data_IF_899953537954
#
_entry.id   IF_899953537954
#
_cell.length_a   1.000
_cell.length_b   1.000
_cell.length_c   1.000
_cell.angle_alpha   90.00
_cell.angle_beta   90.00
_cell.angle_gamma   90.00
#
_symmetry.space_group_name_H-M   'P 1'
#
loop_
_entity.id
_entity.type
_entity.pdbx_description
1 polymer ?
#
# COMPACT_ATOMS: atom_id res chain seq x y z
N UNK A 1 40.30 22.72 -59.36
CA UNK A 1 39.53 22.87 -57.54
C UNK A 1 37.76 22.87 -57.49
N UNK A 2 37.64 21.85 -57.76
CA UNK A 2 36.25 21.45 -57.40
C UNK A 2 36.06 19.70 -56.58
N UNK A 3 36.17 20.32 -55.27
CA UNK A 3 35.18 19.00 -54.21
C UNK A 3 34.15 18.12 -55.02
N UNK A 4 34.75 17.22 -54.93
CA UNK A 4 33.13 15.94 -54.98
C UNK A 4 32.30 15.84 -53.56
N UNK A 5 30.82 15.54 -53.34
CA UNK A 5 30.79 15.12 -52.70
C UNK A 5 30.85 14.04 -52.08
N UNK A 6 30.36 13.50 -50.58
CA UNK A 6 31.09 12.35 -50.43
C UNK A 6 29.52 11.36 -50.64
N UNK A 7 30.02 9.94 -50.99
CA UNK A 7 28.28 9.19 -51.29
C UNK A 7 27.85 9.19 -49.84
N UNK A 8 26.23 8.87 -50.28
CA UNK A 8 25.23 8.61 -49.24
C UNK A 8 25.18 7.21 -49.57
N UNK A 9 25.22 6.44 -48.73
CA UNK A 9 24.74 5.01 -48.95
C UNK A 9 24.08 4.81 -48.23
N UNK A 10 22.59 4.42 -47.73
CA UNK A 10 21.06 4.05 -47.42
C UNK A 10 21.62 2.45 -47.00
N UNK A 11 21.63 2.19 -45.62
CA UNK A 11 21.82 1.01 -45.47
C UNK A 11 20.32 0.52 -44.83
N UNK A 12 19.68 -0.68 -46.07
CA UNK A 12 18.43 -1.17 -46.02
C UNK A 12 18.73 -1.68 -44.36
N UNK A 13 18.40 -1.90 -43.44
CA UNK A 13 18.35 -2.83 -42.18
C UNK A 13 16.78 -3.71 -42.89
N UNK A 14 16.79 -5.02 -42.47
CA UNK A 14 15.99 -6.10 -42.88
C UNK A 14 14.81 -5.35 -41.85
N UNK A 15 13.94 -6.03 -41.77
CA UNK A 15 12.79 -5.94 -41.27
C UNK A 15 12.89 -6.83 -39.83
N UNK A 16 12.93 -6.11 -38.52
CA UNK A 16 12.82 -6.78 -37.42
C UNK A 16 10.95 -6.16 -37.06
N UNK A 17 10.50 -7.54 -36.97
CA UNK A 17 8.84 -7.34 -36.14
C UNK A 17 9.16 -7.31 -34.91
N UNK A 18 9.48 -5.78 -34.25
CA UNK A 18 9.15 -5.98 -32.94
C UNK A 18 8.26 -6.21 -32.67
N UNK A 19 8.51 -7.42 -32.08
CA UNK A 19 7.01 -7.80 -30.65
C UNK A 19 7.46 -6.91 -29.80
N UNK A 20 5.98 -6.35 -29.16
CA UNK A 20 5.89 -5.46 -28.18
C UNK A 20 6.61 -5.99 -27.11
N UNK A 21 7.58 -5.47 -26.24
CA UNK A 21 8.32 -5.74 -24.99
C UNK A 21 7.17 -6.54 -24.10
N UNK A 22 7.89 -7.49 -23.45
CA UNK A 22 7.06 -8.25 -22.53
C UNK A 22 6.69 -7.40 -21.84
N UNK A 23 5.74 -7.27 -21.11
CA UNK A 23 5.16 -6.67 -19.76
C UNK A 23 6.29 -7.44 -18.45
N UNK A 24 6.29 -6.48 -17.58
CA UNK A 24 7.25 -6.35 -16.52
C UNK A 24 6.68 -7.71 -15.27
N UNK A 25 7.92 -8.28 -15.23
CA UNK A 25 7.50 -8.85 -14.13
C UNK A 25 7.10 -8.27 -12.86
N UNK A 26 6.28 -8.22 -12.14
CA UNK A 26 5.83 -7.99 -10.91
C UNK A 26 5.86 -8.88 -10.14
N UNK A 27 6.47 -8.95 -9.43
CA UNK A 27 6.30 -9.50 -7.91
C UNK A 27 5.59 -8.93 -7.13
N UNK A 28 4.35 -9.29 -7.26
CA UNK A 28 2.97 -8.80 -6.51
C UNK A 28 3.22 -9.88 -5.23
N UNK A 29 4.00 -9.94 -4.36
CA UNK A 29 3.91 -10.68 -2.88
C UNK A 29 2.47 -10.49 -2.39
N UNK A 30 1.62 -11.16 -2.92
CA UNK A 30 0.56 -12.14 -2.31
C UNK A 30 1.16 -12.85 -1.05
N UNK A 31 0.91 -12.94 -0.12
CA UNK A 31 0.96 -14.09 1.00
C UNK A 31 -0.11 -14.90 0.67
N UNK A 32 -0.85 -15.60 -0.35
CA UNK A 32 -0.91 -16.89 -0.55
C UNK A 32 -0.01 -17.74 -1.12
N UNK A 33 0.90 -18.50 -0.33
CA UNK A 33 1.81 -19.48 -0.05
C UNK A 33 -0.01 -20.58 0.79
N UNK A 34 -0.57 -21.04 -0.06
CA UNK A 34 -1.04 -22.21 0.54
C UNK A 34 -1.62 -23.16 -0.96
N UNK A 35 -1.37 -23.72 -1.91
CA UNK A 35 -2.06 -24.65 -2.72
C UNK A 35 -1.95 -25.87 -1.41
N UNK A 36 -3.28 -26.22 -1.28
CA UNK A 36 -3.43 -27.25 -0.88
C UNK A 36 -5.16 -27.96 -0.96
N UNK A 37 -5.77 -28.13 -2.19
CA UNK A 37 -7.18 -28.79 -2.03
C UNK A 37 -8.03 -28.49 -0.75
N UNK A 38 -9.19 -27.84 -1.46
CA UNK A 38 -11.15 -27.70 -1.04
C UNK A 38 -11.58 -28.78 -2.14
N UNK A 39 -11.95 -29.51 -1.83
CA UNK A 39 -12.92 -30.50 -2.43
C UNK A 39 -14.51 -29.81 -2.32
N UNK A 40 -15.26 -30.30 -3.68
CA UNK A 40 -16.45 -29.66 -4.02
C UNK A 40 -17.36 -30.17 -2.55
N UNK A 41 -18.14 -29.49 -1.79
CA UNK A 41 -18.98 -29.66 -0.87
C UNK A 41 -20.06 -29.02 -1.25
N UNK A 42 -21.45 -29.57 -2.20
CA UNK A 42 -22.36 -29.26 -1.68
C UNK A 42 -23.32 -28.84 -0.65
N UNK A 43 -23.72 -28.20 -0.69
CA UNK A 43 -24.79 -27.65 0.42
C UNK A 43 -26.40 -28.29 0.10
N UNK A 44 -26.88 -28.81 1.41
CA UNK A 44 -28.06 -29.08 0.86
C UNK A 44 -29.20 -28.39 1.99
N UNK A 45 -30.16 -27.43 0.87
CA UNK A 45 -30.95 -26.98 1.48
C UNK A 45 -32.08 -27.62 2.80
N UNK A 46 -32.00 -27.06 3.84
CA UNK A 46 -33.37 -27.42 5.18
C UNK A 46 -33.88 -26.04 5.15
N UNK A 47 -35.14 -26.14 5.15
CA UNK A 47 -36.30 -25.39 5.80
C UNK A 47 -36.71 -25.36 7.06
N UNK A 48 -36.58 -24.18 7.95
CA UNK A 48 -37.73 -24.73 9.00
C UNK A 48 -37.44 -23.19 9.96
N UNK A 49 -39.11 -22.75 10.39
CA UNK A 49 -39.52 -21.88 10.83
C UNK A 49 -39.68 -21.77 12.33
N UNK A 50 -39.48 -20.69 12.95
CA UNK A 50 -40.43 -19.62 14.24
C UNK A 50 -39.11 -20.39 15.20
N UNK A 51 -38.47 -19.30 16.64
CA UNK A 51 -39.62 -17.98 16.52
C UNK A 51 -38.69 -17.23 18.11
N UNK A 52 -39.18 -16.38 18.41
CA UNK A 52 -39.51 -15.59 19.69
C UNK A 52 -37.99 -15.05 20.36
N UNK A 53 -37.98 -13.86 20.89
CA UNK A 53 -37.36 -13.50 21.72
C UNK A 53 -36.12 -13.94 22.97
N UNK A 54 -35.65 -12.47 22.86
CA UNK A 54 -34.62 -12.67 24.70
C UNK A 54 -33.50 -11.32 24.41
N UNK A 55 -33.61 -10.61 24.79
CA UNK A 55 -32.39 -9.55 25.22
C UNK A 55 -32.10 -9.97 26.34
N UNK A 56 -30.47 -10.32 26.97
CA UNK A 56 -29.94 -10.57 27.86
C UNK A 56 -28.38 -9.72 28.21
N UNK A 57 -28.17 -8.98 28.22
CA UNK A 57 -27.21 -8.15 28.47
C UNK A 57 -26.43 -8.97 29.73
N UNK A 58 -24.71 -9.76 29.23
CA UNK A 58 -23.94 -10.18 30.29
C UNK A 58 -22.82 -9.46 30.03
N UNK A 59 -22.31 -8.67 31.21
CA UNK A 59 -21.34 -7.78 31.24
C UNK A 59 -20.33 -9.32 31.52
N UNK A 60 -19.30 -9.26 30.92
CA UNK A 60 -18.40 -10.09 31.81
C UNK A 60 -16.68 -9.42 31.44
N UNK A 61 -16.45 -8.82 32.60
CA UNK A 61 -14.91 -8.56 33.36
C UNK A 61 -14.04 -9.49 33.38
N UNK A 62 -12.70 -9.13 32.63
CA UNK A 62 -11.36 -9.59 32.70
C UNK A 62 -10.90 -11.41 32.70
N UNK A 63 -10.27 -11.00 31.78
CA UNK A 63 -8.91 -11.98 31.60
C UNK A 63 -9.00 -13.45 31.23
N UNK A 64 -8.83 -13.47 29.93
CA UNK A 64 -7.57 -14.95 29.26
C UNK A 64 -6.99 -14.33 28.41
N UNK A 65 -5.54 -14.32 28.24
CA UNK A 65 -4.75 -13.97 27.36
C UNK A 65 -4.84 -15.22 26.22
N UNK A 66 -5.51 -14.70 25.30
CA UNK A 66 -5.52 -15.88 24.30
C UNK A 66 -4.54 -16.00 23.07
N UNK A 67 -4.12 -17.15 23.25
CA UNK A 67 -3.11 -17.77 22.56
C UNK A 67 -2.97 -16.93 20.91
N UNK A 68 -1.71 -16.79 21.02
CA UNK A 68 -1.10 -16.51 19.44
C UNK A 68 -1.29 -17.23 18.57
N UNK A 69 -2.29 -17.39 17.89
CA UNK A 69 -2.58 -17.70 16.50
C UNK A 69 -1.64 -16.77 15.19
N UNK A 70 -1.02 -17.24 14.23
CA UNK A 70 -0.49 -16.54 13.28
C UNK A 70 -1.38 -15.61 12.84
N UNK A 71 -3.05 -15.86 12.53
CA UNK A 71 -4.00 -14.98 11.66
C UNK A 71 -4.73 -14.09 12.69
N UNK A 72 -4.58 -14.07 13.97
CA UNK A 72 -5.83 -13.49 15.15
C UNK A 72 -6.09 -12.00 14.82
N UNK A 73 -6.57 -11.76 14.15
CA UNK A 73 -7.57 -10.37 14.02
C UNK A 73 -6.91 -8.53 14.03
N UNK A 74 -6.88 -8.30 12.69
CA UNK A 74 -6.55 -7.46 12.62
C UNK A 74 -7.73 -6.37 12.96
N UNK A 75 -7.17 -6.13 14.61
CA UNK A 75 -7.77 -5.18 15.24
C UNK A 75 -7.16 -3.83 14.90
N UNK A 76 -7.10 -3.10 13.93
CA UNK A 76 -6.28 -1.83 13.86
C UNK A 76 -6.86 -0.65 14.57
N UNK A 77 -5.55 -0.32 15.34
CA UNK A 77 -5.97 0.78 16.23
C UNK A 77 -5.74 1.63 15.34
N UNK A 78 -6.64 2.46 15.78
CA UNK A 78 -7.51 3.62 15.10
C UNK A 78 -6.65 4.76 15.40
N UNK A 79 -6.19 6.08 14.53
CA UNK A 79 -5.06 6.80 14.78
C UNK A 79 -5.90 7.68 15.60
N UNK A 80 -4.95 8.21 16.54
CA UNK A 80 -5.50 8.86 18.11
C UNK A 80 -5.68 10.35 17.48
N UNK A 81 -5.43 10.70 16.30
CA UNK A 81 -5.19 11.77 15.70
C UNK A 81 -6.63 11.43 14.44
N UNK A 82 -7.04 13.53 14.08
CA UNK A 82 -7.94 13.09 12.90
C UNK A 82 -7.22 12.69 11.69
N UNK A 83 -7.73 12.23 10.53
CA UNK A 83 -8.01 11.55 9.11
C UNK A 83 -6.92 12.30 8.49
N UNK A 84 -7.08 13.57 8.56
CA UNK A 84 -6.20 14.79 8.04
C UNK A 84 -5.05 15.26 8.81
N UNK A 85 -4.95 14.73 9.68
CA UNK A 85 -3.61 15.01 10.58
C UNK A 85 -2.16 15.07 9.96
N UNK A 86 -1.72 15.85 10.07
CA UNK A 86 -0.18 15.80 9.45
C UNK A 86 1.05 15.74 10.60
N UNK A 87 0.18 15.69 11.69
CA UNK A 87 1.28 15.94 13.14
C UNK A 87 2.43 14.95 12.64
N UNK A 88 2.05 14.16 12.47
CA UNK A 88 2.95 12.58 12.63
C UNK A 88 3.88 12.68 11.05
N UNK A 89 4.13 13.51 10.41
CA UNK A 89 4.79 13.69 8.94
C UNK A 89 5.44 14.79 9.06
N UNK A 90 6.74 14.82 7.94
CA UNK A 90 7.70 15.66 8.07
C UNK A 90 7.57 17.21 7.55
N UNK A 91 5.73 16.95 6.45
CA UNK A 91 5.95 17.69 5.90
C UNK A 91 3.93 18.55 5.79
N UNK A 92 3.70 19.09 5.39
CA UNK A 92 2.42 19.62 5.43
C UNK A 92 1.33 19.08 3.87
N UNK A 93 0.41 18.20 4.63
CA UNK A 93 -0.40 18.11 3.52
C UNK A 93 -2.07 19.00 3.79
N UNK A 94 -2.03 20.20 4.05
CA UNK A 94 -2.34 21.23 3.79
C UNK A 94 -4.05 20.38 4.08
N UNK A 95 -3.98 19.48 5.28
CA UNK A 95 -5.57 18.96 5.36
C UNK A 95 -6.09 18.01 4.25
N UNK A 96 -5.60 17.84 3.49
CA UNK A 96 -6.09 16.73 2.27
C UNK A 96 -5.96 15.19 2.49
N UNK A 97 -5.11 14.95 3.44
CA UNK A 97 -5.28 13.18 4.40
C UNK A 97 -4.27 13.56 5.30
N UNK A 98 -4.00 12.93 5.62
CA UNK A 98 -2.89 12.25 6.92
C UNK A 98 -2.20 11.17 6.60
N UNK A 99 -1.38 11.16 7.79
CA UNK A 99 -0.87 9.46 7.54
C UNK A 99 0.58 9.63 8.83
N UNK A 100 1.82 8.43 8.84
CA UNK A 100 2.55 8.47 9.37
C UNK A 100 3.92 8.44 8.69
N UNK A 101 5.24 8.73 9.66
CA UNK A 101 6.16 8.23 8.49
C UNK A 101 7.53 8.79 8.80
N UNK A 102 8.05 8.62 8.39
CA UNK A 102 10.06 9.34 8.81
C UNK A 102 10.28 8.92 9.77
N UNK A 103 11.91 9.11 9.78
CA UNK A 103 12.82 9.14 11.01
C UNK A 103 12.35 9.93 12.53
N UNK A 104 11.66 11.27 11.87
CA UNK A 104 11.06 11.66 13.75
C UNK A 104 9.70 11.11 14.10
N UNK A 105 9.14 10.33 13.49
CA UNK A 105 8.03 9.68 14.01
C UNK A 105 8.08 8.15 14.37
N UNK A 106 9.23 7.60 13.74
CA UNK A 106 9.62 6.35 14.18
C UNK A 106 10.68 6.33 14.99
N UNK A 107 11.42 7.67 15.49
CA UNK A 107 12.14 7.53 16.33
C UNK A 107 13.59 7.00 16.07
N UNK A 108 14.12 7.01 14.75
CA UNK A 108 15.18 6.51 14.51
C UNK A 108 16.12 7.43 14.00
N UNK A 109 17.32 7.52 13.63
CA UNK A 109 18.25 8.31 12.83
C UNK A 109 17.62 8.66 11.32
N UNK A 110 17.71 9.64 10.83
CA UNK A 110 17.53 9.69 9.78
C UNK A 110 18.05 9.43 8.85
N UNK A 111 17.72 9.60 7.23
CA UNK A 111 18.27 8.06 6.12
C UNK A 111 17.17 7.03 6.20
N UNK A 112 17.79 6.73 4.44
CA UNK A 112 16.18 5.55 4.10
C UNK A 112 17.32 4.44 4.04
N UNK A 113 18.46 3.89 4.98
CA UNK A 113 19.30 3.21 4.85
C UNK A 113 20.07 2.78 3.53
N UNK A 114 20.15 0.77 2.89
CA UNK A 114 19.67 0.50 1.94
C UNK A 114 18.27 0.63 1.07
N UNK A 115 17.49 0.26 1.89
CA UNK A 115 16.10 0.14 1.23
C UNK A 115 15.27 1.61 0.54
N UNK A 116 14.64 0.73 -0.63
CA UNK A 116 13.39 1.76 -0.82
C UNK A 116 12.42 2.23 0.47
N UNK A 117 12.18 3.98 0.01
CA UNK A 117 10.74 3.99 1.17
C UNK A 117 9.76 2.85 0.72
N UNK A 118 8.96 2.33 1.66
CA UNK A 118 7.41 1.77 1.10
C UNK A 118 6.20 2.74 1.93
N UNK A 119 5.20 2.64 1.14
CA UNK A 119 4.25 3.56 1.13
C UNK A 119 2.91 2.19 1.51
N UNK A 120 2.40 2.41 2.91
CA UNK A 120 0.97 1.31 3.31
C UNK A 120 0.24 2.31 2.94
N UNK A 121 -0.64 1.48 1.63
CA UNK A 121 -1.85 2.13 1.45
C UNK A 121 -3.32 1.38 2.26
N UNK A 122 -3.76 1.81 2.93
CA UNK A 122 -5.01 1.06 3.75
C UNK A 122 -6.31 0.90 3.02
N UNK A 123 -7.03 -0.06 3.65
CA UNK A 123 -8.06 -0.38 3.38
C UNK A 123 -9.66 0.20 2.73
N UNK A 124 -10.92 0.03 3.00
CA UNK A 124 -11.71 0.61 3.29
C UNK A 124 -12.19 0.83 5.02
N UNK A 125 -12.64 1.91 5.19
CA UNK A 125 -12.94 2.35 6.33
C UNK A 125 -11.83 2.16 7.53
N UNK A 126 -10.30 2.19 7.04
CA UNK A 126 -9.47 2.22 7.98
C UNK A 126 -8.29 3.25 7.54
N UNK A 127 -6.94 3.35 8.37
CA UNK A 127 -6.49 4.23 7.90
C UNK A 127 -4.54 3.82 8.06
N UNK A 128 -3.79 4.71 8.34
CA UNK A 128 -2.73 4.24 8.24
C UNK A 128 -2.06 3.51 9.40
N UNK A 129 -2.49 3.52 10.88
CA UNK A 129 -2.25 2.68 11.83
C UNK A 129 -1.99 1.44 11.66
N UNK A 130 -3.24 1.01 10.82
CA UNK A 130 -2.83 -0.37 10.33
C UNK A 130 -1.48 -1.20 10.31
N UNK A 131 -0.46 -0.07 9.72
CA UNK A 131 0.99 -0.56 8.98
C UNK A 131 1.15 -0.32 10.47
N UNK A 132 1.04 0.12 11.58
CA UNK A 132 2.46 0.02 12.80
C UNK A 132 3.23 -1.24 13.10
N UNK A 133 2.46 -2.54 13.59
CA UNK A 133 2.77 -3.78 13.65
C UNK A 133 3.82 -3.83 12.44
N UNK A 134 3.38 -3.96 11.39
CA UNK A 134 4.46 -4.08 10.39
C UNK A 134 5.54 -3.14 10.51
N UNK A 135 5.58 -2.25 10.35
CA UNK A 135 6.62 -0.59 10.63
C UNK A 135 7.66 -1.19 11.74
N UNK A 136 7.14 -1.45 13.10
CA UNK A 136 7.82 -1.89 14.08
C UNK A 136 9.06 -3.31 13.33
N UNK A 137 8.03 -4.61 12.95
CA UNK A 137 9.05 -5.64 12.70
C UNK A 137 9.85 -4.93 11.30
N UNK A 138 9.83 -4.32 10.51
CA UNK A 138 10.47 -3.58 8.98
C UNK A 138 12.02 -2.88 10.33
N UNK A 139 11.74 -2.55 11.19
CA UNK A 139 12.67 -1.38 11.88
C UNK A 139 13.66 -2.58 12.97
N UNK A 140 12.97 -3.81 13.23
CA UNK A 140 13.71 -4.50 13.86
C UNK A 140 14.60 -5.12 12.82
N UNK A 141 13.92 -5.09 11.62
CA UNK A 141 15.54 -5.84 10.40
C UNK A 141 16.17 -4.63 9.61
N UNK A 142 16.37 -3.69 10.28
CA UNK A 142 17.17 -2.33 10.69
C UNK A 142 17.10 -1.54 9.30
N UNK A 143 15.71 -1.46 8.75
CA UNK A 143 15.35 -0.29 8.15
C UNK A 143 15.20 0.64 9.07
N UNK A 144 15.30 1.69 8.49
CA UNK A 144 15.74 3.46 9.39
C UNK A 144 13.83 4.02 8.78
N UNK A 145 13.58 4.89 10.19
CA UNK A 145 11.82 5.44 10.12
C UNK A 145 11.58 6.27 8.54
N UNK A 146 12.84 6.99 7.98
CA UNK A 146 12.79 7.53 6.60
C UNK A 146 12.08 6.21 5.32
N UNK A 147 12.67 5.10 5.76
CA UNK A 147 11.91 4.26 5.03
C UNK A 147 10.36 3.73 4.85
N UNK A 148 9.80 4.23 6.12
CA UNK A 148 8.69 3.67 6.41
C UNK A 148 7.01 4.77 6.26
N UNK A 149 6.09 4.95 5.94
CA UNK A 149 5.19 5.32 5.24
C UNK A 149 4.49 4.75 5.30
N UNK A 150 3.10 5.69 5.71
CA UNK A 150 1.31 4.87 5.25
C UNK A 150 0.76 6.09 5.40
N UNK A 151 -0.29 6.29 4.16
CA UNK A 151 -1.19 7.70 4.27
C UNK A 151 -2.46 7.14 4.85
N UNK A 152 -3.17 7.95 5.25
CA UNK A 152 -4.70 7.81 5.85
C UNK A 152 -5.63 8.99 5.14
N UNK A 153 -6.46 8.30 4.13
CA UNK A 153 -7.22 8.75 2.94
C UNK A 153 -8.31 9.83 3.81
N UNK A 154 -8.66 11.36 3.57
CA UNK A 154 -9.08 12.29 4.28
C UNK A 154 -10.91 11.28 4.56
N UNK A 155 -11.47 10.35 3.93
CA UNK A 155 -12.47 9.68 4.11
C UNK A 155 -11.78 8.23 4.22
N UNK A 156 -12.53 7.96 5.00
CA UNK A 156 -13.27 6.19 5.16
C UNK A 156 -13.40 5.55 4.24
N UNK A 157 -14.49 6.06 3.24
CA UNK A 157 -14.53 5.32 2.26
C UNK A 157 -14.42 6.56 0.76
N UNK A 158 -13.32 7.10 0.23
CA UNK A 158 -12.58 7.77 -0.64
C UNK A 158 -13.22 7.34 -2.15
N UNK A 159 -13.10 7.98 -3.05
CA UNK A 159 -12.99 7.51 -4.30
C UNK A 159 -12.28 7.33 -5.08
N UNK A 160 -12.02 6.40 -6.36
CA UNK A 160 -10.82 6.43 -7.25
C UNK A 160 -10.31 7.36 -7.63
N UNK A 161 -10.58 8.68 -8.09
CA UNK A 161 -9.81 10.25 -8.44
C UNK A 161 -9.35 10.55 -6.89
N UNK A 162 -10.02 10.59 -5.62
CA UNK A 162 -9.57 11.51 -4.44
C UNK A 162 -8.51 10.16 -3.84
N UNK A 163 -8.28 8.68 -4.14
CA UNK A 163 -7.36 8.29 -3.24
C UNK A 163 -6.23 8.49 -4.73
N UNK A 164 -6.39 8.67 -5.99
CA UNK A 164 -5.44 8.63 -7.18
C UNK A 164 -4.41 10.08 -6.15
N UNK A 165 -5.49 11.51 -6.19
CA UNK A 165 -4.86 12.64 -6.03
C UNK A 165 -4.13 12.91 -4.62
N UNK A 166 -5.20 11.60 -3.58
CA UNK A 166 -3.91 12.12 -1.97
C UNK A 166 -2.71 10.92 -2.38
N UNK A 167 -2.72 9.95 -3.10
CA UNK A 167 -1.63 9.22 -3.32
C UNK A 167 -0.21 9.86 -3.75
N UNK A 168 -0.81 10.72 -5.07
CA UNK A 168 -0.34 11.25 -6.11
C UNK A 168 0.90 12.24 -4.78
N UNK A 169 0.38 12.86 -4.63
CA UNK A 169 0.85 13.61 -3.65
C UNK A 169 1.60 13.53 -2.38
N UNK A 170 1.12 12.07 -1.94
CA UNK A 170 2.17 11.28 -0.84
C UNK A 170 3.25 11.04 -1.13
N UNK A 171 2.97 10.40 -2.21
CA UNK A 171 4.31 9.58 -2.88
C UNK A 171 5.37 10.73 -3.17
N UNK A 172 4.92 11.96 -4.21
CA UNK A 172 5.65 12.70 -4.37
C UNK A 172 6.48 13.79 -3.47
N UNK A 173 6.12 13.85 -2.07
CA UNK A 173 6.24 14.18 -0.93
C UNK A 173 7.27 13.44 0.09
N UNK A 174 6.78 11.85 0.00
CA UNK A 174 8.03 10.74 0.47
C UNK A 174 9.22 11.40 -0.80
N UNK A 175 9.28 11.35 -1.77
CA UNK A 175 10.33 11.12 -2.82
C UNK A 175 11.39 12.75 -2.30
N UNK A 176 10.40 13.85 -2.42
CA UNK A 176 11.00 14.95 -2.39
C UNK A 176 11.59 15.13 -0.89
N UNK A 177 11.38 14.41 0.67
CA UNK A 177 11.82 14.08 1.55
C UNK A 177 12.90 13.53 1.69
N UNK A 178 12.66 11.73 1.16
CA UNK A 178 13.84 11.01 1.17
C UNK A 178 15.10 11.28 0.16
N UNK A 179 14.55 12.11 -0.75
CA UNK A 179 16.13 11.73 -2.20
C UNK A 179 15.10 10.84 -2.89
N UNK A 180 14.54 9.66 -2.71
CA UNK A 180 14.00 8.34 -3.24
C UNK A 180 14.15 8.84 -4.72
N UNK A 181 14.35 7.87 -5.80
CA UNK A 181 14.32 7.49 -6.94
C UNK A 181 12.64 6.88 -7.12
N UNK A 182 12.71 5.80 -6.64
CA UNK A 182 11.24 4.85 -6.37
C UNK A 182 11.23 4.27 -5.19
N UNK A 183 9.72 4.23 -5.18
CA UNK A 183 8.95 3.59 -3.67
C UNK A 183 8.27 2.33 -3.73
N UNK A 184 8.18 1.35 -2.80
CA UNK A 184 7.44 0.31 -2.73
C UNK A 184 5.99 0.45 -2.39
N UNK A 185 4.99 0.20 -3.09
CA UNK A 185 4.07 0.46 -2.63
C UNK A 185 2.96 -1.41 -2.19
N UNK A 186 2.77 -0.93 -0.64
CA UNK A 186 2.23 -1.95 -0.15
C UNK A 186 1.02 -1.56 0.38
N UNK A 187 -0.41 -2.43 0.08
CA UNK A 187 -1.73 -2.25 -0.23
C UNK A 187 -2.58 -3.27 -0.08
N UNK A 188 -3.73 -2.40 0.99
CA UNK A 188 -4.64 -3.65 1.70
C UNK A 188 -6.28 -3.58 0.80
N UNK A 189 -6.95 -4.23 0.42
CA UNK A 189 -8.35 -4.31 -0.08
C UNK A 189 -8.75 -3.18 -0.46
N UNK A 190 -9.64 -2.10 -0.50
CA UNK A 190 -9.61 -1.35 -1.56
C UNK A 190 -8.98 0.12 -1.24
N UNK A 191 -7.55 -0.24 -0.73
CA UNK A 191 -6.35 0.43 -0.93
C UNK A 191 -5.60 -0.39 -2.29
N UNK A 192 -5.65 -1.16 -2.56
CA UNK A 192 -4.96 -1.99 -3.98
C UNK A 192 -5.73 -1.51 -5.13
N UNK A 193 -7.03 -1.36 -4.98
CA UNK A 193 -8.07 -0.70 -5.72
C UNK A 193 -7.37 0.56 -6.16
N UNK A 194 -6.91 1.49 -5.13
CA UNK A 194 -7.07 2.92 -5.09
C UNK A 194 -5.09 2.90 -5.90
N UNK A 195 -4.46 2.45 -5.09
CA UNK A 195 -3.46 1.90 -5.54
C UNK A 195 -2.95 1.92 -7.58
N UNK A 196 -3.71 0.98 -7.68
CA UNK A 196 -3.61 -0.03 -9.24
C UNK A 196 -4.41 1.49 -10.28
N UNK A 197 -5.36 2.09 -9.79
CA UNK A 197 -6.13 3.19 -10.38
C UNK A 197 -4.82 3.86 -10.26
N UNK A 198 -4.24 4.79 -9.30
CA UNK A 198 -3.19 5.32 -9.60
C UNK A 198 -1.63 5.45 -10.70
N UNK A 199 -1.48 4.45 -10.38
CA UNK A 199 -0.26 3.56 -11.20
C UNK A 199 -0.54 3.71 -12.68
N UNK A 200 -1.92 3.29 -13.23
CA UNK A 200 -2.53 3.32 -14.52
C UNK A 200 -2.79 4.70 -14.84
N UNK A 201 -3.56 5.87 -14.00
CA UNK A 201 -3.61 6.89 -14.49
C UNK A 201 -2.49 7.86 -14.56
N UNK A 202 -1.30 7.83 -13.80
CA UNK A 202 -0.29 8.40 -13.99
C UNK A 202 1.02 8.09 -14.40
N UNK A 203 0.94 6.48 -14.35
CA UNK A 203 1.76 6.40 -15.53
C UNK A 203 3.46 5.92 -14.54
N UNK A 204 2.91 5.56 -13.21
CA UNK A 204 3.89 5.49 -12.27
C UNK A 204 3.75 3.77 -11.58
N UNK A 205 5.16 3.17 -12.51
CA UNK A 205 5.59 2.26 -12.47
C UNK A 205 6.94 2.25 -12.11
N UNK A 206 7.30 3.23 -11.36
CA UNK A 206 8.78 3.67 -11.30
C UNK A 206 9.01 3.25 -9.55
#
# INVERSE_FOLDING_TARGET
MKASPPPTHVFTIGATEVLPVSRGRYKIMNNNLLDDEIERRTVPKTAGTVGIAGAASVSLSESAAAERGPLAGFRGTACKTSRTSNETLPFDTNEEYGGLGGHGYHCTESGLGEQNPIAFVHGNTHDGSDFAEHATEYLRRGYKGDALWSITFRRESSTRPEMRDQLDDFVSNIREYTGAETIDIVSHSLGVTGARFWMDDRDRYD
#
